data_IF_584894447443
#
_entry.id   IF_584894447443
#
_cell.length_a   1.000
_cell.length_b   1.000
_cell.length_c   1.000
_cell.angle_alpha   90.00
_cell.angle_beta   90.00
_cell.angle_gamma   90.00
#
_symmetry.space_group_name_H-M   'P 1'
#
loop_
_entity.id
_entity.type
_entity.pdbx_description
1 polymer ?
#
# COMPACT_ATOMS: atom_id res chain seq x y z
N UNK A 1 1.74 -23.95 7.92
CA UNK A 1 0.82 -22.71 8.68
C UNK A 1 2.04 -21.45 9.11
N UNK A 2 2.54 -21.33 7.81
CA UNK A 2 3.31 -20.38 7.70
C UNK A 2 3.91 -19.32 8.35
N UNK A 3 3.88 -18.73 9.58
CA UNK A 3 4.44 -17.96 10.60
C UNK A 3 5.97 -17.95 10.40
N UNK A 4 6.39 -17.36 8.82
CA UNK A 4 7.54 -17.19 8.48
C UNK A 4 7.53 -15.40 8.17
N UNK A 5 7.80 -14.69 9.66
CA UNK A 5 7.12 -13.05 9.53
C UNK A 5 8.42 -12.47 9.28
N UNK A 6 9.77 -13.24 8.77
CA UNK A 6 10.56 -11.96 8.41
C UNK A 6 11.58 -12.53 7.25
N UNK A 7 10.92 -13.87 6.29
CA UNK A 7 12.02 -13.87 5.60
C UNK A 7 11.25 -14.14 4.07
N UNK A 8 10.32 -13.18 3.80
CA UNK A 8 9.88 -12.51 2.57
C UNK A 8 10.81 -11.81 2.02
N UNK A 9 11.36 -11.74 0.69
CA UNK A 9 11.94 -10.67 -0.04
C UNK A 9 10.85 -9.26 -0.18
N UNK A 10 9.73 -9.48 -0.38
CA UNK A 10 8.89 -8.15 -0.56
C UNK A 10 8.86 -7.56 1.34
N UNK A 11 9.13 -8.08 2.14
CA UNK A 11 9.77 -6.84 3.44
C UNK A 11 10.76 -6.21 3.35
N UNK A 12 11.57 -6.80 3.03
CA UNK A 12 13.23 -5.93 2.70
C UNK A 12 13.06 -4.72 1.76
N UNK A 13 12.40 -5.56 0.23
CA UNK A 13 11.99 -4.33 -1.11
C UNK A 13 11.12 -3.06 -0.41
N UNK A 14 9.90 -3.26 0.56
CA UNK A 14 9.15 -2.17 0.91
C UNK A 14 9.99 -1.83 2.04
N UNK A 15 11.22 -1.73 2.53
CA UNK A 15 11.63 -1.35 4.15
C UNK A 15 9.95 -0.71 4.96
N UNK A 16 10.06 -1.89 4.94
CA UNK A 16 8.56 -1.69 6.10
C UNK A 16 9.09 -2.18 7.64
N UNK A 17 8.99 -0.16 8.08
CA UNK A 17 9.62 0.36 9.54
C UNK A 17 8.46 -0.03 10.34
N UNK A 18 7.31 0.14 10.19
CA UNK A 18 6.42 -0.06 11.49
C UNK A 18 5.15 -0.70 10.38
N UNK A 19 4.43 -1.64 11.82
CA UNK A 19 3.72 -2.57 11.39
C UNK A 19 1.71 -1.99 12.19
N UNK A 20 1.06 -1.29 11.88
CA UNK A 20 0.15 -1.56 10.36
C UNK A 20 0.20 -0.45 9.11
N UNK A 21 0.78 -0.72 8.12
CA UNK A 21 1.07 0.10 6.94
C UNK A 21 0.07 -0.72 5.77
N UNK A 22 -0.09 0.54 5.28
CA UNK A 22 -1.42 -0.04 3.36
C UNK A 22 -0.64 0.80 2.70
N UNK A 23 -0.86 -0.11 1.46
CA UNK A 23 -0.19 0.27 0.06
C UNK A 23 -1.52 0.33 -0.89
N UNK A 24 -1.54 1.33 -1.99
CA UNK A 24 -2.34 1.17 -3.24
C UNK A 24 -1.46 1.30 -4.08
N UNK A 25 -2.11 0.21 -4.93
CA UNK A 25 -1.15 -0.14 -5.94
C UNK A 25 -1.95 -0.13 -7.24
N UNK A 26 -1.73 0.25 -8.54
CA UNK A 26 -2.38 0.65 -9.67
C UNK A 26 -2.64 -1.11 -10.10
N UNK A 27 -3.24 -1.41 -11.74
CA UNK A 27 -3.30 -2.21 -12.29
C UNK A 27 -2.29 -2.49 -12.69
N UNK A 28 -0.98 -1.90 -12.98
CA UNK A 28 0.40 -2.11 -13.64
C UNK A 28 0.89 -2.81 -12.46
N UNK A 29 0.84 -2.55 -10.94
CA UNK A 29 1.69 -3.24 -9.93
C UNK A 29 2.31 -2.13 -9.22
N UNK A 30 2.27 -0.68 -10.04
CA UNK A 30 2.74 0.27 -9.14
C UNK A 30 2.14 0.99 -8.00
N UNK A 31 2.83 1.12 -7.07
CA UNK A 31 2.25 1.57 -5.74
C UNK A 31 2.28 3.28 -6.21
N UNK A 32 1.17 3.58 -5.80
CA UNK A 32 0.70 4.98 -6.09
C UNK A 32 0.06 5.42 -4.78
N UNK A 33 0.18 5.18 -3.44
CA UNK A 33 -0.15 5.51 -2.25
C UNK A 33 0.47 4.88 -0.66
N UNK A 34 1.05 5.20 -0.27
CA UNK A 34 0.82 4.40 1.08
C UNK A 34 1.28 4.97 2.71
N UNK A 35 0.51 4.26 3.47
CA UNK A 35 -0.42 4.63 4.46
C UNK A 35 -1.21 5.90 4.50
N UNK A 36 -1.87 5.79 3.66
CA UNK A 36 -3.51 6.69 3.56
C UNK A 36 -4.13 6.39 4.64
N UNK A 37 -4.57 6.93 4.89
CA UNK A 37 -5.95 6.67 6.24
C UNK A 37 -6.89 7.82 6.15
N UNK A 38 -8.22 7.56 6.40
CA UNK A 38 -9.24 8.51 6.37
C UNK A 38 -9.38 9.19 5.22
N UNK A 39 -9.67 10.48 5.15
CA UNK A 39 -9.39 11.38 4.88
C UNK A 39 -8.66 11.62 3.44
N UNK A 40 -7.06 11.26 3.02
CA UNK A 40 -6.13 11.23 2.22
C UNK A 40 -6.70 10.29 1.41
N UNK A 41 -7.13 8.94 2.26
CA UNK A 41 -7.61 7.93 1.04
C UNK A 41 -8.52 8.21 0.72
N UNK A 42 -9.78 8.90 0.89
CA UNK A 42 -11.03 9.25 0.02
C UNK A 42 -10.30 10.06 -0.62
N UNK A 43 -9.41 10.94 -0.96
CA UNK A 43 -9.15 11.83 -1.66
C UNK A 43 -8.33 11.51 -2.89
N UNK A 44 -7.57 10.30 -2.11
CA UNK A 44 -6.32 9.80 -3.67
C UNK A 44 -7.76 8.98 -4.48
N UNK A 45 -8.60 8.27 -3.85
CA UNK A 45 -9.39 7.32 -4.50
C UNK A 45 -9.99 8.29 -5.73
N UNK A 46 -10.65 9.21 -4.81
CA UNK A 46 -11.79 10.50 -5.66
C UNK A 46 -11.22 11.02 -6.76
N UNK A 47 -9.74 11.10 -6.38
CA UNK A 47 -8.70 11.37 -7.73
C UNK A 47 -8.67 10.32 -9.09
N UNK A 48 -8.39 9.04 -8.58
CA UNK A 48 -8.78 8.08 -9.53
C UNK A 48 -9.63 7.75 -10.19
N UNK A 49 -10.75 7.89 -9.71
CA UNK A 49 -11.74 7.30 -9.94
C UNK A 49 -12.77 8.41 -10.49
N UNK A 50 -12.73 9.55 -10.40
CA UNK A 50 -13.13 10.85 -10.46
C UNK A 50 -12.65 11.80 -12.27
N UNK A 51 -11.89 10.81 -12.31
CA UNK A 51 -10.84 10.85 -13.89
C UNK A 51 -12.11 9.95 -14.85
N UNK A 52 -13.21 10.11 -14.76
CA UNK A 52 -14.43 9.45 -16.06
C UNK A 52 -15.56 10.54 -16.43
#
# INVERSE_FOLDING_TARGET
SDLKFWNNEVAVQYKIQSIPQNFLIDPTGKIIGKNLRGEQLRMKLASIFSAN
#
